data_IF_356486146451
#
_entry.id   IF_356486146451
#
_cell.length_a   1.000
_cell.length_b   1.000
_cell.length_c   1.000
_cell.angle_alpha   90.00
_cell.angle_beta   90.00
_cell.angle_gamma   90.00
#
_symmetry.space_group_name_H-M   'P 1'
#
loop_
_entity.id
_entity.type
_entity.pdbx_description
1 polymer ?
#
# COMPACT_ATOMS: atom_id res chain seq x y z
N UNK A 1 44.71 -39.44 8.28
CA UNK A 1 44.15 -38.85 10.13
C UNK A 1 45.75 -38.29 10.30
N UNK A 2 45.80 -36.95 10.18
CA UNK A 2 45.45 -36.50 11.68
C UNK A 2 44.40 -35.60 11.95
N UNK A 3 43.03 -35.88 12.64
CA UNK A 3 42.06 -35.49 13.52
C UNK A 3 41.88 -34.13 14.17
N UNK A 4 41.81 -33.41 13.49
CA UNK A 4 41.18 -31.82 14.17
C UNK A 4 40.16 -31.63 15.05
N UNK A 5 40.46 -31.81 16.28
CA UNK A 5 38.72 -31.92 17.18
C UNK A 5 39.04 -30.60 17.75
N UNK A 6 38.25 -29.73 18.31
CA UNK A 6 38.36 -28.76 19.29
C UNK A 6 38.09 -27.63 18.99
N UNK A 7 36.96 -26.51 19.54
CA UNK A 7 36.62 -25.71 20.59
C UNK A 7 35.23 -25.76 20.69
N UNK A 8 34.48 -26.01 22.28
CA UNK A 8 33.21 -25.61 22.78
C UNK A 8 33.81 -24.22 23.80
N UNK A 9 32.63 -23.38 22.95
CA UNK A 9 32.23 -22.16 23.69
C UNK A 9 30.73 -21.76 23.64
N UNK A 10 29.80 -21.84 24.65
CA UNK A 10 29.73 -22.10 25.79
C UNK A 10 28.45 -20.85 26.31
N UNK A 11 28.18 -21.46 26.95
CA UNK A 11 26.50 -20.84 27.51
C UNK A 11 26.57 -19.61 28.04
N UNK A 12 25.78 -19.17 27.55
CA UNK A 12 24.76 -18.15 28.48
C UNK A 12 23.54 -17.85 28.30
N UNK A 13 22.53 -18.26 28.93
CA UNK A 13 21.13 -17.39 29.03
C UNK A 13 21.04 -16.18 29.18
N UNK A 14 19.96 -15.24 28.72
CA UNK A 14 19.60 -14.63 29.26
C UNK A 14 17.72 -14.50 29.22
N UNK A 15 17.21 -15.31 30.62
CA UNK A 15 15.86 -14.91 30.36
C UNK A 15 15.33 -13.37 30.95
N UNK A 16 14.52 -12.72 29.82
CA UNK A 16 14.47 -11.60 30.28
C UNK A 16 12.51 -11.53 30.19
N UNK A 17 12.13 -11.95 31.22
CA UNK A 17 10.47 -11.87 31.73
C UNK A 17 10.22 -10.81 32.43
N UNK A 18 9.64 -9.50 32.24
CA UNK A 18 9.32 -8.31 32.31
C UNK A 18 8.04 -7.52 31.53
N UNK A 19 7.39 -6.98 31.80
CA UNK A 19 6.29 -6.96 33.28
C UNK A 19 5.17 -6.69 32.88
N UNK A 20 3.91 -7.03 33.66
CA UNK A 20 2.82 -5.93 33.30
C UNK A 20 2.87 -4.67 33.55
N UNK A 21 1.79 -3.79 32.54
CA UNK A 21 1.60 -2.64 32.85
C UNK A 21 0.78 -2.22 32.67
N UNK A 22 -0.17 -1.43 33.84
CA UNK A 22 -1.76 -1.16 33.91
C UNK A 22 -2.31 -1.00 33.45
N UNK A 23 -3.79 -1.37 33.22
CA UNK A 23 -4.65 -0.90 32.62
C UNK A 23 -5.28 0.41 33.59
N UNK A 24 -4.72 1.40 32.98
CA UNK A 24 -5.45 3.06 33.51
C UNK A 24 -6.77 3.08 32.82
N UNK A 25 -7.75 2.96 33.65
CA UNK A 25 -9.00 3.53 33.05
C UNK A 25 -9.30 4.80 33.18
N UNK A 26 -8.59 5.89 31.81
CA UNK A 26 -8.42 7.08 32.27
C UNK A 26 -10.14 7.66 31.54
N UNK A 27 -10.70 8.44 32.33
CA UNK A 27 -11.94 9.26 32.70
C UNK A 27 -12.10 9.79 31.30
N UNK A 28 -14.04 9.45 31.07
CA UNK A 28 -14.17 10.39 30.02
C UNK A 28 -13.90 12.13 30.26
N UNK A 29 -13.43 12.31 29.63
CA UNK A 29 -13.27 13.88 29.35
C UNK A 29 -13.40 14.64 28.20
N UNK A 30 -14.65 14.96 27.71
CA UNK A 30 -14.64 15.69 26.83
C UNK A 30 -14.20 17.80 27.06
N UNK A 31 -13.94 18.10 26.18
CA UNK A 31 -13.22 19.32 26.11
C UNK A 31 -11.75 19.11 25.27
N UNK A 32 -11.45 19.73 24.45
CA UNK A 32 -10.24 20.33 24.22
C UNK A 32 -9.52 20.42 22.79
N UNK A 33 -10.64 20.40 21.28
CA UNK A 33 -10.48 21.13 20.78
C UNK A 33 -9.53 22.50 20.52
N UNK A 34 -7.86 22.98 20.90
CA UNK A 34 -7.08 23.81 20.31
C UNK A 34 -7.16 23.75 19.13
N UNK A 35 -8.06 24.09 18.32
CA UNK A 35 -7.56 24.42 16.89
C UNK A 35 -7.20 25.43 17.23
N UNK A 36 -6.06 25.41 17.30
CA UNK A 36 -4.87 27.03 16.34
C UNK A 36 -5.16 27.02 14.62
N UNK A 37 -6.64 27.81 14.88
CA UNK A 37 -7.14 28.48 13.83
C UNK A 37 -7.38 30.21 14.25
N UNK A 38 -6.68 30.86 14.15
CA UNK A 38 -6.98 32.35 13.56
C UNK A 38 -7.89 32.48 13.05
N UNK A 39 -9.24 32.11 13.37
CA UNK A 39 -10.28 32.37 12.47
C UNK A 39 -11.16 33.10 12.71
N UNK A 40 -11.20 34.34 11.63
CA UNK A 40 -12.24 35.48 12.27
C UNK A 40 -13.90 35.01 12.58
N UNK A 41 -14.48 35.83 13.62
CA UNK A 41 -15.52 35.41 14.57
C UNK A 41 -16.66 35.56 13.09
N UNK A 42 -16.76 34.44 12.74
CA UNK A 42 -17.70 34.06 11.75
C UNK A 42 -18.68 33.57 12.36
N UNK A 43 -19.81 34.65 11.97
CA UNK A 43 -21.65 34.45 12.79
C UNK A 43 -21.26 32.72 12.34
N UNK A 44 -21.95 31.93 13.26
CA UNK A 44 -22.58 30.77 13.13
C UNK A 44 -23.98 31.16 12.31
N UNK A 45 -23.62 31.01 10.90
CA UNK A 45 -24.33 30.40 10.01
C UNK A 45 -25.96 30.27 10.17
N UNK A 46 -26.52 30.46 10.71
CA UNK A 46 -28.27 29.69 11.24
C UNK A 46 -28.77 28.91 10.10
N UNK A 47 -28.73 27.97 9.73
CA UNK A 47 -29.11 27.38 8.46
C UNK A 47 -30.47 27.51 8.60
N UNK A 48 -31.06 28.27 7.81
CA UNK A 48 -32.25 29.16 8.05
C UNK A 48 -33.18 27.28 6.82
N UNK A 49 -34.68 27.63 7.02
CA UNK A 49 -35.45 26.67 6.04
C UNK A 49 -35.19 27.01 4.35
N UNK A 50 -34.31 28.17 3.89
CA UNK A 50 -33.99 28.69 2.72
C UNK A 50 -32.70 27.84 2.35
N UNK A 51 -31.95 27.43 3.05
CA UNK A 51 -30.59 27.29 2.91
C UNK A 51 -31.31 25.58 2.52
N UNK A 52 -31.95 25.53 3.42
CA UNK A 52 -32.60 23.46 2.94
C UNK A 52 -33.08 23.52 1.91
N UNK A 53 -33.99 24.07 1.15
CA UNK A 53 -34.55 24.20 -0.01
C UNK A 53 -33.20 24.43 -0.88
N UNK A 54 -32.77 25.45 -1.25
CA UNK A 54 -31.14 25.34 -2.00
C UNK A 54 -31.09 23.64 -2.20
N UNK A 55 -30.62 23.25 -0.91
CA UNK A 55 -29.86 22.26 -1.00
C UNK A 55 -31.11 20.78 -1.78
N UNK A 56 -32.23 20.85 -1.74
CA UNK A 56 -33.24 19.90 -2.03
C UNK A 56 -32.87 20.06 -3.54
N UNK A 57 -32.93 21.45 -4.12
CA UNK A 57 -33.00 21.71 -5.68
C UNK A 57 -31.83 21.31 -6.53
N UNK A 58 -30.53 21.47 -5.43
CA UNK A 58 -29.38 21.31 -5.97
C UNK A 58 -28.92 19.62 -6.02
N UNK A 59 -29.48 19.01 -4.98
CA UNK A 59 -29.79 17.05 -4.96
C UNK A 59 -30.77 16.95 -5.99
N UNK A 60 -31.61 17.39 -6.61
CA UNK A 60 -32.68 16.97 -7.86
C UNK A 60 -31.65 17.13 -9.02
N UNK A 61 -31.05 18.61 -9.02
CA UNK A 61 -30.31 18.85 -10.56
C UNK A 61 -29.12 17.58 -10.46
N UNK A 62 -28.35 17.17 -9.77
CA UNK A 62 -27.37 16.34 -9.60
C UNK A 62 -27.88 15.12 -10.06
N UNK A 63 -29.39 14.39 -9.33
CA UNK A 63 -29.45 13.26 -9.80
C UNK A 63 -30.09 13.59 -11.44
N UNK A 64 -30.81 14.39 -11.83
CA UNK A 64 -31.08 14.27 -13.14
C UNK A 64 -29.84 14.22 -14.21
N UNK A 65 -28.75 15.10 -13.50
CA UNK A 65 -27.57 14.92 -14.17
C UNK A 65 -26.79 13.35 -14.57
N UNK A 66 -27.04 12.42 -12.90
CA UNK A 66 -26.30 10.94 -12.65
C UNK A 66 -27.82 10.54 -13.93
N UNK A 67 -28.38 10.55 -13.89
CA UNK A 67 -29.88 9.69 -15.07
C UNK A 67 -29.53 10.00 -16.59
N UNK A 68 -29.14 11.36 -17.00
CA UNK A 68 -28.65 11.75 -17.96
C UNK A 68 -27.08 10.66 -18.48
N UNK A 69 -26.46 10.37 -17.25
CA UNK A 69 -24.82 9.80 -17.49
C UNK A 69 -25.34 8.53 -17.38
N UNK A 70 -26.14 7.80 -16.72
CA UNK A 70 -26.62 6.54 -16.44
C UNK A 70 -26.97 6.00 -17.68
N UNK A 71 -28.31 7.00 -18.49
CA UNK A 71 -29.15 6.81 -19.33
C UNK A 71 -28.11 6.62 -20.74
N UNK A 72 -27.10 7.71 -20.95
CA UNK A 72 -26.52 7.39 -22.10
C UNK A 72 -25.40 5.80 -21.66
N UNK A 73 -25.15 5.27 -20.98
CA UNK A 73 -24.31 4.55 -21.00
C UNK A 73 -25.49 3.28 -21.04
N UNK A 74 -26.64 3.25 -21.47
CA UNK A 74 -27.47 2.33 -21.36
C UNK A 74 -27.50 2.33 -23.29
N UNK A 75 -27.53 3.06 -23.64
CA UNK A 75 -28.00 3.16 -25.30
C UNK A 75 -27.40 2.07 -25.85
N UNK A 76 -27.79 1.55 -26.90
CA UNK A 76 -27.20 0.16 -27.77
C UNK A 76 -25.86 -0.02 -27.43
N UNK A 77 -24.86 -0.77 -26.92
CA UNK A 77 -24.16 -1.35 -27.49
C UNK A 77 -23.19 -1.43 -28.61
N UNK A 78 -23.30 -0.27 -29.11
CA UNK A 78 -21.94 -0.72 -30.50
C UNK A 78 -21.25 -0.91 -29.72
N UNK A 79 -20.38 -1.87 -29.81
CA UNK A 79 -19.46 -2.69 -29.21
C UNK A 79 -18.75 -2.14 -30.51
N UNK A 80 -17.92 -0.60 -30.74
CA UNK A 80 -16.77 -0.63 -30.25
C UNK A 80 -16.35 -0.61 -29.56
N UNK A 81 -16.04 -1.88 -29.02
CA UNK A 81 -14.25 -2.03 -28.03
C UNK A 81 -13.18 -1.12 -28.56
N UNK A 82 -12.80 -0.50 -27.87
CA UNK A 82 -11.50 0.58 -27.63
C UNK A 82 -10.11 -0.98 -27.78
N UNK A 83 -9.91 -0.84 -28.76
CA UNK A 83 -8.89 -2.37 -29.24
C UNK A 83 -8.42 -2.35 -27.88
N UNK A 84 -8.27 -3.02 -26.79
CA UNK A 84 -7.65 -2.84 -25.70
C UNK A 84 -5.96 -3.45 -26.37
N UNK A 85 -5.19 -2.61 -25.84
CA UNK A 85 -3.52 -2.37 -26.57
C UNK A 85 -3.58 -4.18 -26.36
N UNK A 86 -3.33 -4.97 -27.89
CA UNK A 86 -3.08 -6.56 -27.66
C UNK A 86 -0.94 -6.56 -27.01
N UNK A 87 -1.25 -7.07 -25.62
CA UNK A 87 -0.33 -7.18 -24.84
C UNK A 87 -0.61 -8.66 -25.78
N UNK A 88 0.53 -8.65 -26.27
CA UNK A 88 0.64 -9.70 -26.95
C UNK A 88 1.45 -10.56 -25.76
N UNK A 89 0.56 -11.49 -25.32
CA UNK A 89 0.91 -12.45 -24.46
C UNK A 89 1.89 -13.25 -24.50
N UNK A 90 2.99 -12.89 -24.28
CA UNK A 90 4.51 -13.82 -24.47
C UNK A 90 4.25 -14.66 -23.42
N UNK A 91 4.15 -16.14 -23.59
CA UNK A 91 4.50 -17.26 -22.61
C UNK A 91 5.15 -16.99 -21.73
N UNK A 92 5.27 -16.05 -20.83
CA UNK A 92 6.27 -15.88 -20.00
C UNK A 92 6.50 -14.88 -19.24
N UNK A 93 6.57 -14.96 -17.42
CA UNK A 93 6.81 -14.20 -16.99
C UNK A 93 7.05 -12.79 -17.02
N UNK A 94 6.41 -11.33 -17.09
CA UNK A 94 7.22 -10.33 -18.00
C UNK A 94 8.53 -9.72 -16.70
N UNK A 95 8.89 -10.40 -17.19
CA UNK A 95 10.53 -9.91 -16.38
C UNK A 95 11.02 -8.68 -16.51
N UNK A 96 10.51 -7.91 -17.71
CA UNK A 96 11.04 -7.08 -18.59
C UNK A 96 11.37 -5.49 -17.58
N UNK A 97 9.87 -5.52 -16.44
CA UNK A 97 10.05 -4.58 -15.46
C UNK A 97 11.37 -4.69 -14.71
N UNK A 98 11.58 -5.62 -14.42
CA UNK A 98 12.62 -5.83 -12.95
C UNK A 98 13.77 -5.39 -13.63
N UNK A 99 14.32 -5.30 -14.86
CA UNK A 99 15.59 -5.05 -15.41
C UNK A 99 15.84 -3.34 -15.54
N UNK A 100 14.51 -2.62 -15.60
CA UNK A 100 14.49 -1.31 -16.05
C UNK A 100 13.42 -0.59 -15.00
N UNK A 101 13.20 -0.41 -13.59
CA UNK A 101 11.80 -0.58 -13.31
C UNK A 101 11.96 1.43 -13.16
N UNK A 102 12.71 1.67 -13.70
CA UNK A 102 13.15 3.46 -13.98
C UNK A 102 11.97 4.03 -15.20
N UNK A 103 12.40 3.23 -16.22
CA UNK A 103 11.40 3.29 -17.23
C UNK A 103 10.27 3.40 -17.41
N UNK A 104 9.26 2.87 -16.15
CA UNK A 104 8.05 2.84 -16.24
C UNK A 104 7.50 3.56 -14.89
N UNK A 105 8.06 4.42 -14.85
CA UNK A 105 7.15 5.50 -13.59
C UNK A 105 6.44 6.36 -13.87
N UNK A 106 5.44 6.21 -13.25
CA UNK A 106 3.86 6.17 -13.29
C UNK A 106 3.06 5.72 -14.28
N UNK A 107 3.61 4.56 -14.58
CA UNK A 107 2.99 3.06 -15.31
C UNK A 107 2.02 2.32 -14.64
N UNK A 108 0.95 1.79 -14.81
CA UNK A 108 0.27 0.46 -14.48
C UNK A 108 1.05 -0.46 -14.58
N UNK A 109 1.66 -1.32 -13.56
CA UNK A 109 2.10 -2.92 -14.24
C UNK A 109 1.31 -4.24 -13.32
N UNK A 110 1.87 -4.93 -14.18
CA UNK A 110 1.05 -6.34 -13.42
C UNK A 110 2.68 -7.26 -13.30
N UNK A 111 3.49 -7.71 -12.50
CA UNK A 111 4.76 -8.51 -12.16
C UNK A 111 4.36 -9.46 -12.04
N UNK A 112 4.92 -10.72 -12.24
CA UNK A 112 4.59 -11.71 -11.60
C UNK A 112 6.20 -12.34 -11.12
N UNK A 113 7.13 -12.43 -9.42
CA UNK A 113 7.80 -12.45 -9.52
C UNK A 113 7.97 -13.11 -7.93
N UNK A 114 9.38 -13.20 -7.08
CA UNK A 114 9.52 -14.03 -5.88
C UNK A 114 9.76 -13.04 -4.73
N UNK A 115 9.38 -13.23 -3.81
CA UNK A 115 9.84 -12.46 -2.51
C UNK A 115 10.70 -12.84 -1.39
N UNK A 116 11.37 -11.69 -1.80
CA UNK A 116 13.02 -12.08 -0.91
C UNK A 116 12.43 -11.11 0.62
N UNK A 117 11.59 -10.73 1.15
CA UNK A 117 11.17 -10.17 2.00
C UNK A 117 10.30 -9.88 2.25
N UNK A 118 9.40 -10.10 3.70
CA UNK A 118 7.65 -9.33 3.98
C UNK A 118 7.68 -8.85 4.99
N UNK A 119 7.46 -7.86 5.47
CA UNK A 119 6.38 -7.01 6.69
C UNK A 119 5.31 -7.11 6.57
N UNK A 120 4.50 -7.83 6.96
CA UNK A 120 2.85 -7.68 6.82
C UNK A 120 2.52 -7.25 8.26
N UNK A 121 1.47 -6.13 8.12
CA UNK A 121 0.61 -6.03 9.41
C UNK A 121 -0.37 -5.72 9.30
N UNK A 122 -1.67 -5.38 10.16
CA UNK A 122 -3.16 -5.57 9.78
C UNK A 122 -3.70 -4.73 9.14
N UNK A 123 -2.79 -3.51 8.34
CA UNK A 123 -3.17 -2.44 7.30
C UNK A 123 -2.66 -2.54 6.26
N UNK A 124 -1.54 -3.09 6.08
CA UNK A 124 -0.69 -3.20 5.13
C UNK A 124 0.53 -4.28 5.04
N UNK A 125 1.22 -4.42 3.40
CA UNK A 125 2.31 -4.62 3.92
C UNK A 125 2.95 -3.84 3.18
N UNK A 126 4.52 -4.40 3.14
CA UNK A 126 5.53 -4.33 2.46
C UNK A 126 6.85 -5.31 2.33
N UNK A 127 7.08 -5.56 0.76
CA UNK A 127 8.19 -6.54 0.42
C UNK A 127 8.65 -6.47 -0.89
N UNK A 128 9.78 -7.52 -1.01
CA UNK A 128 10.28 -6.68 -2.51
C UNK A 128 10.23 -8.31 -3.38
N UNK A 129 10.44 -7.68 -4.11
CA UNK A 129 10.39 -8.69 -5.82
C UNK A 129 11.88 -8.85 -5.79
N UNK A 130 12.05 -10.24 -6.18
CA UNK A 130 13.31 -10.23 -6.73
C UNK A 130 13.18 -11.02 -7.76
N UNK A 131 14.47 -10.66 -9.16
CA UNK A 131 14.45 -11.15 -10.25
C UNK A 131 15.22 -12.23 -10.31
N UNK A 132 15.98 -12.85 -9.34
CA UNK A 132 17.07 -13.94 -9.56
C UNK A 132 18.28 -13.39 -9.40
N UNK A 133 18.67 -12.24 -10.18
CA UNK A 133 20.42 -11.25 -10.49
C UNK A 133 20.55 -11.14 -9.42
N UNK A 134 19.65 -10.57 -8.04
CA UNK A 134 19.92 -9.65 -6.84
C UNK A 134 19.56 -8.44 -6.93
N UNK A 135 19.25 -8.04 -8.08
CA UNK A 135 18.11 -6.82 -8.13
C UNK A 135 16.92 -6.99 -7.05
N UNK A 136 16.40 -6.00 -6.80
CA UNK A 136 14.91 -5.87 -6.47
C UNK A 136 14.50 -5.06 -6.27
N UNK A 137 13.07 -4.53 -6.27
CA UNK A 137 12.04 -3.82 -6.46
C UNK A 137 11.02 -3.96 -5.06
N UNK A 138 10.94 -2.71 -4.67
CA UNK A 138 10.25 -2.55 -3.13
C UNK A 138 8.49 -2.68 -3.99
N UNK A 139 7.55 -3.23 -3.14
CA UNK A 139 6.34 -3.25 -2.87
C UNK A 139 5.76 -2.47 -1.75
N UNK A 140 4.92 -1.56 -1.50
CA UNK A 140 3.96 -1.33 -0.71
C UNK A 140 2.53 -1.46 -1.43
N UNK A 141 1.86 -1.98 -0.60
CA UNK A 141 0.06 -2.73 -0.45
C UNK A 141 -0.07 -1.58 1.12
N UNK A 142 -1.08 -0.69 1.17
CA UNK A 142 -2.69 -0.05 1.74
C UNK A 142 -3.85 -1.40 2.14
N UNK A 143 -3.01 -2.07 1.49
CA UNK A 143 -4.32 -3.39 1.88
C UNK A 143 -4.02 -4.43 2.44
N UNK A 144 -4.66 -4.94 3.86
CA UNK A 144 -4.13 -6.66 4.20
C UNK A 144 -3.99 -7.43 2.93
N UNK A 145 -2.40 -7.61 3.21
CA UNK A 145 -2.24 -9.13 2.21
C UNK A 145 -2.65 -10.41 3.09
N UNK A 146 -2.74 -11.29 2.99
CA UNK A 146 -2.70 -12.84 3.30
C UNK A 146 -0.82 -12.82 3.66
N UNK A 147 -0.83 -14.06 4.44
CA UNK A 147 0.51 -14.52 5.07
C UNK A 147 1.29 -14.41 3.59
N UNK A 148 2.33 -13.22 3.65
CA UNK A 148 3.15 -13.62 2.63
C UNK A 148 4.41 -13.88 3.45
N UNK A 149 5.39 -15.13 2.76
CA UNK A 149 6.78 -15.68 3.46
C UNK A 149 7.74 -15.31 2.03
N UNK A 150 8.95 -14.97 2.68
CA UNK A 150 10.24 -15.10 1.57
C UNK A 150 10.25 -16.73 0.62
N UNK A 151 10.07 -16.63 -0.41
CA UNK A 151 10.61 -17.90 -1.61
C UNK A 151 9.45 -17.60 -2.54
N UNK A 152 7.68 -17.05 -1.37
CA UNK A 152 6.35 -17.49 -2.14
C UNK A 152 6.21 -16.42 -3.62
N UNK A 153 5.89 -16.73 -4.64
CA UNK A 153 6.00 -16.39 -5.87
C UNK A 153 4.44 -15.39 -6.11
N UNK A 154 4.49 -14.54 -6.38
CA UNK A 154 3.26 -13.67 -6.50
C UNK A 154 3.02 -12.88 -7.69
N UNK A 155 1.67 -12.43 -7.79
CA UNK A 155 1.29 -11.74 -9.07
C UNK A 155 1.27 -10.46 -8.30
N UNK A 156 1.55 -9.57 -8.56
CA UNK A 156 1.40 -7.93 -7.92
C UNK A 156 0.90 -7.14 -9.45
N UNK A 157 -0.21 -6.40 -8.74
CA UNK A 157 -0.59 -5.37 -9.71
C UNK A 157 -0.66 -3.77 -8.71
N UNK A 158 -0.05 -3.26 -9.85
CA UNK A 158 -0.32 -1.68 -8.92
C UNK A 158 0.42 -0.67 -9.86
N UNK A 159 0.47 0.71 -9.62
CA UNK A 159 1.47 1.94 -9.82
C UNK A 159 2.97 1.90 -10.04
N UNK A 160 3.68 2.37 -10.67
CA UNK A 160 5.29 2.38 -10.37
C UNK A 160 5.78 3.57 -9.68
N UNK A 161 6.31 3.87 -8.87
CA UNK A 161 5.96 5.30 -7.99
C UNK A 161 7.83 5.26 -7.78
N UNK A 162 8.20 6.80 -7.71
CA UNK A 162 9.51 7.19 -6.74
C UNK A 162 9.25 6.99 -5.10
N UNK A 163 10.11 6.70 -4.64
CA UNK A 163 10.14 6.89 -3.06
C UNK A 163 10.21 7.91 -3.00
N UNK A 164 9.57 9.31 -2.25
CA UNK A 164 10.02 10.35 -1.64
C UNK A 164 9.27 10.47 -0.27
N UNK A 165 10.13 10.99 0.88
CA UNK A 165 9.35 10.44 2.02
C UNK A 165 8.43 11.61 2.47
N UNK A 166 8.28 12.97 1.32
CA UNK A 166 7.51 13.93 1.79
C UNK A 166 6.08 13.71 1.15
N UNK A 167 5.89 12.81 0.15
CA UNK A 167 5.14 12.19 -0.69
C UNK A 167 4.21 10.78 -0.24
N UNK A 168 4.84 9.91 0.54
CA UNK A 168 4.79 8.48 0.36
C UNK A 168 3.60 8.82 1.47
N UNK A 169 2.87 8.77 2.03
CA UNK A 169 1.12 8.46 2.15
C UNK A 169 0.38 9.05 1.60
N UNK A 170 0.60 10.53 0.71
CA UNK A 170 -0.19 10.36 -0.92
C UNK A 170 0.22 9.66 -2.11
N UNK A 171 1.59 8.56 -2.15
CA UNK A 171 2.12 8.08 -3.34
C UNK A 171 1.16 6.71 -2.74
N UNK A 172 1.46 5.76 -1.59
CA UNK A 172 1.49 4.66 -1.06
C UNK A 172 -0.35 4.47 -0.58
N UNK A 173 -0.69 5.60 -0.09
CA UNK A 173 -2.25 5.77 0.88
C UNK A 173 -1.64 4.62 2.17
N UNK A 174 -0.57 4.55 2.47
CA UNK A 174 -0.52 4.47 3.95
C UNK A 174 0.83 4.89 4.66
N UNK A 175 1.06 5.64 5.82
CA UNK A 175 2.38 6.27 6.47
C UNK A 175 2.95 5.01 6.81
N UNK A 176 4.27 5.43 6.62
CA UNK A 176 5.71 4.65 6.91
C UNK A 176 5.66 3.58 8.52
N UNK A 177 5.02 4.56 8.97
CA UNK A 177 5.32 3.92 10.64
C UNK A 177 4.28 3.05 10.95
N UNK A 178 3.39 2.55 10.11
CA UNK A 178 2.06 1.76 10.17
C UNK A 178 2.65 0.62 9.49
N UNK A 179 3.53 0.70 8.69
CA UNK A 179 4.15 -0.45 7.85
C UNK A 179 5.80 -1.33 8.29
N UNK A 180 5.79 -0.51 8.53
CA UNK A 180 7.28 -1.22 9.21
C UNK A 180 7.82 -0.44 10.86
N UNK A 181 8.79 -0.97 11.62
CA UNK A 181 8.65 -0.71 12.68
C UNK A 181 9.89 0.59 12.81
N UNK A 182 10.61 0.69 11.47
CA UNK A 182 11.51 1.58 11.78
C UNK A 182 11.73 2.87 10.64
N UNK A 183 10.48 3.82 10.55
CA UNK A 183 10.18 4.03 9.17
C UNK A 183 11.38 4.84 8.51
N UNK A 184 12.03 6.24 9.89
CA UNK A 184 12.79 6.75 9.71
C UNK A 184 14.19 5.89 8.69
N UNK A 185 14.34 4.64 9.34
CA UNK A 185 15.14 3.96 8.63
C UNK A 185 14.95 3.70 7.13
N UNK A 186 13.80 2.94 6.80
CA UNK A 186 13.15 2.33 6.13
C UNK A 186 13.25 3.57 4.16
N UNK A 187 12.63 4.31 5.15
CA UNK A 187 12.55 5.81 4.18
C UNK A 187 13.86 5.64 3.45
N UNK A 188 14.75 6.60 4.39
CA UNK A 188 16.73 6.60 4.24
C UNK A 188 17.16 5.80 3.70
N UNK A 189 17.01 4.58 4.02
CA UNK A 189 17.54 3.56 2.60
C UNK A 189 16.72 3.43 1.88
N UNK A 190 15.77 3.66 1.35
CA UNK A 190 14.94 3.17 -0.15
C UNK A 190 14.47 4.93 -0.71
N UNK A 191 15.03 6.21 -0.50
CA UNK A 191 14.79 7.29 -0.72
C UNK A 191 15.11 7.51 -2.59
N UNK A 192 14.08 7.72 -3.67
CA UNK A 192 14.79 7.79 -4.55
C UNK A 192 14.30 6.64 -5.46
N UNK A 193 14.60 5.19 -4.68
CA UNK A 193 14.59 3.94 -5.15
C UNK A 193 12.93 4.25 -6.05
N UNK A 194 12.81 3.03 -6.75
CA UNK A 194 11.22 3.04 -7.62
C UNK A 194 10.70 2.07 -7.16
N UNK A 195 9.81 1.96 -6.50
CA UNK A 195 8.56 1.34 -5.98
C UNK A 195 7.28 0.60 -6.64
N UNK A 196 6.70 -0.12 -6.27
CA UNK A 196 5.11 -0.41 -6.57
C UNK A 196 4.37 -0.13 -5.83
N UNK A 197 3.59 0.82 -6.13
CA UNK A 197 2.25 1.00 -4.65
C UNK A 197 0.78 -0.05 -6.03
N UNK A 198 1.00 -0.72 -4.63
CA UNK A 198 0.27 -2.46 -5.21
C UNK A 198 -1.22 -2.53 -4.78
N UNK A 199 -2.34 -2.01 -5.59
CA UNK A 199 -3.78 -2.39 -5.71
C UNK A 199 -4.20 -3.62 -5.38
N UNK A 200 -3.30 -4.56 -5.88
CA UNK A 200 -3.63 -6.38 -5.82
C UNK A 200 -2.39 -7.05 -5.37
N UNK A 201 -2.30 -7.96 -4.83
CA UNK A 201 -1.22 -8.97 -4.34
C UNK A 201 -1.92 -10.35 -4.88
N UNK A 202 -1.53 -11.37 -5.62
CA UNK A 202 -2.30 -12.61 -5.95
C UNK A 202 -1.07 -13.84 -5.38
N UNK A 203 -0.68 -14.39 -4.37
CA UNK A 203 0.09 -16.12 -4.21
C UNK A 203 -0.11 -16.70 -5.63
N UNK A 204 0.80 -16.72 -6.78
CA UNK A 204 0.63 -17.41 -7.62
C UNK A 204 1.50 -19.06 -7.33
N UNK A 205 2.17 -19.03 -6.76
CA UNK A 205 2.93 -20.42 -6.31
C UNK A 205 3.37 -19.92 -4.33
N UNK A 206 2.82 -21.11 -3.47
CA UNK A 206 3.26 -20.98 -2.27
C UNK A 206 4.86 -21.93 -2.30
N UNK A 207 5.51 -21.44 -1.57
CA UNK A 207 6.81 -21.83 -0.67
C UNK A 207 6.45 -23.07 -0.54
N UNK A 208 6.47 -24.76 -0.87
CA UNK A 208 6.27 -25.83 0.09
C UNK A 208 7.12 -25.77 0.69
N UNK A 209 6.84 -25.01 2.09
CA UNK A 209 8.06 -25.31 3.17
C UNK A 209 8.29 -26.86 3.59
N UNK A 210 9.68 -27.41 3.22
CA UNK A 210 10.27 -28.49 2.89
C UNK A 210 11.71 -28.68 4.08
#
# INVERSE_FOLDING_TARGET
MPSGTGRPQGDRAARARRTGGAVVLAALGAVGLAACGDSPEGEVSTVTLEDLRELEDDVAALEERVAVLEGAQLGPATTTSPAAPSSEAGDGPDTTFLSDPSGSLGEEVTVTATIRSATVSDIGSVFRLADGTGRSVPVVSATPTGALADGDVVEVSGTVLRIEESTFEQDFGIAPDELVEEPDRWLRENEGDVAISADRVAIVQEEQGS
#
